data_IF_104620493379
#
_entry.id   IF_104620493379
#
_cell.length_a   1.000
_cell.length_b   1.000
_cell.length_c   1.000
_cell.angle_alpha   90.00
_cell.angle_beta   90.00
_cell.angle_gamma   90.00
#
_symmetry.space_group_name_H-M   'P 1'
#
loop_
_entity.id
_entity.type
_entity.pdbx_description
1 polymer ?
#
# COMPACT_ATOMS: atom_id res chain seq x y z
N UNK A 1 -16.64 -16.43 -14.60
CA UNK A 1 -15.45 -15.72 -14.32
C UNK A 1 -15.84 -14.43 -13.00
N UNK A 2 -14.29 -15.05 -11.33
CA UNK A 2 -14.67 -14.36 -10.50
C UNK A 2 -14.05 -12.81 -10.45
N UNK A 3 -14.79 -11.92 -9.97
CA UNK A 3 -14.90 -10.85 -10.01
C UNK A 3 -13.53 -10.40 -9.33
N UNK A 4 -12.64 -10.05 -10.68
CA UNK A 4 -11.46 -9.95 -10.46
C UNK A 4 -11.10 -8.63 -9.30
N UNK A 5 -12.13 -7.47 -8.81
CA UNK A 5 -12.05 -6.56 -7.74
C UNK A 5 -12.31 -6.87 -6.84
N UNK A 6 -13.38 -7.99 -6.54
CA UNK A 6 -13.89 -8.34 -5.27
C UNK A 6 -12.06 -9.46 -4.57
N UNK A 7 -11.75 -10.06 -5.63
CA UNK A 7 -9.72 -10.63 -5.14
C UNK A 7 -8.97 -9.66 -4.68
N UNK A 8 -9.18 -8.84 -5.83
CA UNK A 8 -8.10 -7.49 -4.66
C UNK A 8 -8.87 -6.83 -3.42
N UNK A 9 -10.02 -6.68 -3.44
CA UNK A 9 -10.34 -6.44 -2.65
C UNK A 9 -10.08 -7.51 -0.99
N UNK A 10 -10.08 -8.25 -1.55
CA UNK A 10 -10.27 -9.52 -0.44
C UNK A 10 -8.44 -9.78 0.01
N UNK A 11 -7.78 -9.16 -0.68
CA UNK A 11 -5.87 -9.68 -1.00
C UNK A 11 -6.01 -7.92 -0.43
N UNK A 12 -6.04 -7.33 -0.52
CA UNK A 12 -6.42 -5.50 0.14
C UNK A 12 -6.75 -5.18 1.63
N UNK A 13 -7.66 -5.95 2.01
CA UNK A 13 -8.39 -5.98 3.51
C UNK A 13 -7.73 -5.93 4.75
N UNK A 14 -6.50 -6.84 4.49
CA UNK A 14 -5.64 -7.15 6.28
C UNK A 14 -4.49 -5.95 5.67
N UNK A 15 -3.70 -5.93 4.72
CA UNK A 15 -2.83 -5.01 4.71
C UNK A 15 -3.54 -3.76 5.00
N UNK A 16 -4.38 -3.60 4.21
CA UNK A 16 -5.26 -1.89 3.99
C UNK A 16 -4.71 -1.18 5.60
N UNK A 17 -5.09 -1.04 6.47
CA UNK A 17 -4.69 -0.90 7.68
C UNK A 17 -3.05 -0.09 7.99
N UNK A 18 -2.59 -1.43 7.53
CA UNK A 18 -0.53 -1.33 7.56
C UNK A 18 -0.34 -0.20 6.48
N UNK A 19 -0.54 0.32 5.46
CA UNK A 19 -0.27 0.84 4.34
C UNK A 19 -1.07 1.99 4.84
N UNK A 20 -2.08 2.08 5.25
CA UNK A 20 -2.55 3.61 5.40
C UNK A 20 -1.99 3.67 7.08
N UNK A 21 -1.80 3.59 7.52
CA UNK A 21 -0.78 4.18 8.91
C UNK A 21 1.11 4.59 8.56
N UNK A 22 1.06 3.49 7.41
CA UNK A 22 2.50 3.76 7.05
C UNK A 22 1.98 5.59 6.27
N UNK A 23 1.16 5.31 4.99
CA UNK A 23 0.87 6.87 4.49
C UNK A 23 0.85 7.98 5.53
N UNK A 24 0.20 7.42 6.78
CA UNK A 24 -0.18 8.61 7.29
C UNK A 24 0.98 9.05 8.27
N UNK A 25 1.97 8.11 8.75
CA UNK A 25 3.49 8.16 9.25
C UNK A 25 4.34 9.26 8.14
N UNK A 26 4.20 8.63 6.83
CA UNK A 26 4.92 9.64 6.20
C UNK A 26 4.11 11.19 5.71
N UNK A 27 2.66 11.27 5.45
CA UNK A 27 2.79 12.58 5.75
C UNK A 27 2.82 13.78 7.42
N UNK A 28 2.79 12.73 8.41
CA UNK A 28 3.12 13.40 9.56
C UNK A 28 4.99 13.78 9.65
N UNK A 29 5.70 12.74 8.88
CA UNK A 29 6.95 13.06 8.93
C UNK A 29 7.27 14.30 7.63
N UNK A 30 6.34 14.51 6.74
CA UNK A 30 6.09 15.57 5.57
C UNK A 30 6.14 16.80 6.39
N UNK A 31 5.07 16.86 7.71
CA UNK A 31 4.56 17.63 8.12
C UNK A 31 5.60 18.67 9.47
N UNK A 32 6.14 17.38 10.10
CA UNK A 32 7.31 17.98 11.11
C UNK A 32 8.45 18.97 9.99
N UNK A 33 9.23 17.89 9.06
CA UNK A 33 10.46 18.48 8.47
C UNK A 33 10.26 19.34 7.64
N UNK A 34 9.23 19.76 6.65
CA UNK A 34 8.59 20.40 5.59
C UNK A 34 8.73 19.48 4.22
N UNK A 35 8.16 19.85 3.33
CA UNK A 35 7.47 19.49 2.04
C UNK A 35 9.37 19.02 0.97
N UNK A 36 10.44 19.63 1.49
CA UNK A 36 11.40 19.40 0.71
C UNK A 36 12.22 17.78 1.24
N UNK A 37 11.65 16.84 2.12
CA UNK A 37 11.86 16.47 2.68
C UNK A 37 10.87 14.84 1.59
N UNK A 38 10.10 14.99 1.41
CA UNK A 38 8.98 14.31 0.89
C UNK A 38 9.75 13.44 -0.39
N UNK A 39 10.85 13.71 -0.91
CA UNK A 39 11.26 12.84 -2.13
C UNK A 39 11.96 11.85 -0.98
N UNK A 40 12.56 12.11 0.17
CA UNK A 40 13.26 10.97 0.93
C UNK A 40 12.04 9.99 1.64
N UNK A 41 10.82 10.60 2.11
CA UNK A 41 9.90 10.04 2.80
C UNK A 41 8.80 8.68 1.66
N UNK A 42 9.07 8.97 0.66
CA UNK A 42 8.64 8.63 -0.20
C UNK A 42 9.30 7.27 -0.24
N UNK A 43 10.94 7.36 -0.09
CA UNK A 43 11.54 5.86 -0.10
C UNK A 43 11.48 5.24 0.72
N UNK A 44 10.87 5.89 2.00
CA UNK A 44 10.35 5.39 3.82
C UNK A 44 9.34 4.26 3.36
N UNK A 45 8.19 4.99 2.59
CA UNK A 45 6.95 4.05 1.53
C UNK A 45 6.90 3.00 1.12
N UNK A 46 8.18 3.17 -0.10
CA UNK A 46 8.32 1.91 -0.72
C UNK A 46 9.45 0.83 0.51
N UNK A 47 10.17 1.00 1.37
CA UNK A 47 10.19 0.08 2.72
C UNK A 47 9.05 -0.10 3.51
N UNK A 48 8.14 0.63 3.33
CA UNK A 48 6.53 0.52 3.60
C UNK A 48 6.04 -0.95 3.56
N UNK A 49 6.40 -1.12 1.86
CA UNK A 49 5.70 -1.93 0.85
C UNK A 49 6.51 -3.69 1.04
N UNK A 50 7.97 -2.93 1.43
CA UNK A 50 8.33 -4.77 1.70
C UNK A 50 7.62 -5.25 3.26
N UNK A 51 7.69 -4.64 4.27
CA UNK A 51 7.36 -4.71 5.52
C UNK A 51 5.70 -5.39 5.00
N UNK A 52 4.81 -4.68 4.52
CA UNK A 52 3.48 -4.77 3.56
C UNK A 52 3.50 -6.76 3.25
N UNK A 53 4.86 -7.11 2.25
CA UNK A 53 4.92 -8.03 1.64
C UNK A 53 5.07 -9.02 2.80
N UNK A 54 6.36 -8.85 3.95
CA UNK A 54 6.21 -9.55 4.75
C UNK A 54 5.64 -9.89 5.73
N UNK A 55 4.46 -9.05 6.32
CA UNK A 55 3.50 -8.97 7.03
C UNK A 55 1.82 -10.40 6.43
N UNK A 56 2.18 -9.73 5.07
CA UNK A 56 0.86 -10.73 4.52
C UNK A 56 1.28 -11.89 4.18
N UNK A 57 2.82 -12.47 3.84
CA UNK A 57 3.30 -13.84 3.33
C UNK A 57 3.45 -14.69 5.13
N UNK A 58 3.91 -14.08 6.08
CA UNK A 58 3.11 -14.64 7.58
C UNK A 58 1.82 -14.75 8.01
N UNK A 59 0.92 -13.89 7.74
CA UNK A 59 -0.40 -13.79 8.25
C UNK A 59 -0.69 -15.16 6.96
N UNK A 60 -0.60 -14.98 5.85
CA UNK A 60 -1.76 -15.30 5.33
C UNK A 60 -1.29 -16.69 4.28
N UNK A 61 -0.25 -17.97 4.95
CA UNK A 61 0.03 -18.59 4.39
C UNK A 61 -0.63 -19.71 3.25
N UNK A 62 -1.94 -19.48 3.65
CA UNK A 62 -3.17 -19.97 2.87
C UNK A 62 -3.59 -19.02 1.77
N UNK A 63 -3.36 -17.60 1.66
CA UNK A 63 -3.66 -17.04 0.68
C UNK A 63 -2.57 -17.28 -0.26
N UNK A 64 -1.27 -17.93 -0.44
CA UNK A 64 -0.45 -18.17 -1.37
C UNK A 64 -1.71 -19.54 -2.00
N UNK A 65 -2.14 -20.62 -1.40
CA UNK A 65 -2.45 -21.71 -1.80
C UNK A 65 -4.05 -21.35 -3.10
N UNK A 66 -4.73 -20.14 -2.31
CA UNK A 66 -6.20 -20.00 -2.66
C UNK A 66 -6.00 -18.96 -3.95
N UNK A 67 -5.29 -17.82 -4.08
CA UNK A 67 -4.96 -17.19 -5.46
C UNK A 67 -4.50 -18.28 -6.60
N UNK A 68 -3.03 -19.28 -6.12
CA UNK A 68 -2.66 -19.92 -7.12
C UNK A 68 -4.12 -20.90 -8.01
N UNK A 69 -4.53 -21.59 -6.58
CA UNK A 69 -5.71 -22.19 -7.11
C UNK A 69 -6.82 -21.78 -8.23
N UNK A 70 -6.71 -20.35 -7.69
CA UNK A 70 -7.70 -20.05 -8.59
C UNK A 70 -6.96 -19.48 -9.88
N UNK A 71 -6.17 -19.41 -10.42
CA UNK A 71 -5.30 -19.14 -11.84
C UNK A 71 -4.62 -18.00 -11.50
N UNK A 72 -4.74 -17.25 -10.20
CA UNK A 72 -4.21 -15.88 -10.19
C UNK A 72 -2.35 -15.58 -9.98
N UNK A 73 -1.64 -15.28 -10.45
CA UNK A 73 -0.45 -14.79 -10.09
C UNK A 73 -0.57 -13.79 -8.67
N UNK A 74 -0.30 -13.82 -7.51
CA UNK A 74 0.31 -12.81 -6.48
C UNK A 74 1.03 -12.21 -6.84
N UNK A 75 1.93 -12.02 -7.45
CA UNK A 75 2.73 -10.80 -7.37
C UNK A 75 2.17 -10.05 -8.26
N UNK A 76 0.92 -10.28 -9.41
CA UNK A 76 0.16 -9.16 -9.94
C UNK A 76 -0.71 -8.46 -8.76
N UNK A 77 -1.16 -9.71 -7.50
CA UNK A 77 -2.44 -9.13 -6.82
C UNK A 77 -1.29 -7.92 -5.83
N UNK A 78 -0.10 -8.31 -5.66
CA UNK A 78 0.52 -7.33 -5.14
C UNK A 78 0.83 -5.90 -5.56
N UNK A 79 1.32 -5.93 -7.36
CA UNK A 79 1.02 -5.06 -7.81
C UNK A 79 0.02 -3.97 -8.01
N UNK A 80 -1.08 -4.55 -8.37
CA UNK A 80 -3.05 -3.92 -7.98
C UNK A 80 -2.73 -3.25 -6.69
N UNK A 81 -2.50 -3.41 -5.43
CA UNK A 81 -3.12 -2.95 -4.08
C UNK A 81 -1.99 -1.88 -4.51
N UNK A 82 -0.42 -2.26 -4.26
CA UNK A 82 0.59 -1.20 -4.29
C UNK A 82 0.65 0.45 -5.10
N UNK A 83 -0.07 0.08 -6.39
CA UNK A 83 -0.86 0.91 -7.69
C UNK A 83 -1.68 1.63 -6.73
N UNK A 84 -2.94 1.20 -6.16
CA UNK A 84 -3.73 1.71 -5.49
C UNK A 84 -3.50 2.53 -4.20
N UNK A 85 -2.66 2.22 -3.72
CA UNK A 85 -1.98 2.52 -2.38
C UNK A 85 -1.33 3.71 -2.80
N UNK A 86 -0.61 3.77 -3.72
CA UNK A 86 0.63 4.64 -4.52
C UNK A 86 -0.57 5.63 -4.76
N UNK A 87 -1.48 5.44 -5.36
CA UNK A 87 -2.30 6.69 -5.70
C UNK A 87 -2.97 6.97 -5.17
N UNK A 88 -3.50 6.64 -3.62
CA UNK A 88 -4.32 7.23 -2.81
C UNK A 88 -2.94 8.23 -1.68
N UNK A 89 -1.92 7.35 -1.80
CA UNK A 89 -0.77 8.32 -0.93
C UNK A 89 -0.40 9.63 -1.96
N UNK A 90 -0.27 9.46 -2.93
CA UNK A 90 -0.05 10.83 -3.59
C UNK A 90 -1.29 11.65 -3.88
N UNK A 91 -2.31 11.25 -3.97
CA UNK A 91 -3.33 12.13 -3.70
C UNK A 91 -3.54 12.79 -2.36
N UNK A 92 -3.40 12.25 -1.49
CA UNK A 92 -3.08 12.57 -0.08
C UNK A 92 -2.06 13.59 0.43
N UNK A 93 -0.88 13.50 -0.06
CA UNK A 93 0.22 14.02 -0.15
C UNK A 93 0.41 15.16 -0.81
N UNK A 94 -0.88 15.71 -2.46
CA UNK A 94 -1.18 16.60 -2.86
C UNK A 94 -2.35 17.71 -2.43
N UNK A 95 -3.13 16.68 -1.52
CA UNK A 95 -4.22 17.45 -0.61
C UNK A 95 -3.41 18.38 0.11
N UNK A 96 -2.32 17.47 0.72
CA UNK A 96 -1.85 18.00 2.30
C UNK A 96 -0.62 19.20 1.85
N UNK A 97 -0.14 19.17 0.68
CA UNK A 97 0.64 20.30 -0.02
C UNK A 97 -0.42 21.48 0.20
N UNK A 98 -1.55 21.10 -0.95
CA UNK A 98 -2.55 22.54 -0.91
C UNK A 98 -3.00 23.41 0.13
N UNK A 99 -3.12 22.67 1.45
CA UNK A 99 -3.58 22.72 2.51
C UNK A 99 -2.57 23.28 3.19
N UNK A 100 -1.34 23.26 3.36
CA UNK A 100 -0.23 23.85 3.60
C UNK A 100 0.70 25.14 3.27
N UNK A 101 -0.38 25.04 1.98
CA UNK A 101 0.56 26.14 0.82
C UNK A 101 -0.63 27.41 1.53
#
# INVERSE_FOLDING_TARGET
>A
MSDIRKLIWYFYKPIFLWNLAFSFACLWLIGINGVKVAGLVFFFKLIGYASTTYLQSYTAKNVYMYYRNAGYSIRRMYAYVYAVDIAIYSAMLATFILIKR
#
